data_IF_074693131664
#
_entry.id   IF_074693131664
#
_cell.length_a   1.000
_cell.length_b   1.000
_cell.length_c   1.000
_cell.angle_alpha   90.00
_cell.angle_beta   90.00
_cell.angle_gamma   90.00
#
_symmetry.space_group_name_H-M   'P 1'
#
loop_
_entity.id
_entity.type
_entity.pdbx_description
1 polymer ?
#
# COMPACT_ATOMS: atom_id res chain seq x y z
N UNK A 1 16.78 -14.65 -4.07
CA UNK A 1 14.98 -15.21 -3.76
C UNK A 1 14.74 -15.91 -3.43
N UNK A 2 14.02 -16.49 -2.62
CA UNK A 2 13.20 -17.75 -3.03
C UNK A 2 12.32 -17.35 -2.60
N UNK A 3 11.36 -18.05 -3.44
CA UNK A 3 9.59 -17.85 -3.81
C UNK A 3 9.07 -19.88 -2.96
N UNK A 4 8.28 -19.78 -1.99
CA UNK A 4 7.78 -21.30 -1.83
C UNK A 4 6.48 -20.65 -1.28
N UNK A 5 5.41 -22.15 -1.63
CA UNK A 5 3.79 -21.81 -1.26
C UNK A 5 3.35 -22.50 0.30
N UNK A 6 2.48 -22.20 0.74
CA UNK A 6 1.99 -22.16 2.18
C UNK A 6 0.28 -22.88 1.44
N UNK A 7 0.48 -23.58 1.93
CA UNK A 7 -1.15 -24.42 1.64
C UNK A 7 -2.20 -23.96 3.24
N UNK A 8 -3.47 -23.12 2.81
CA UNK A 8 -4.35 -22.83 3.28
C UNK A 8 -5.28 -24.16 3.70
N UNK A 9 -5.36 -24.10 2.11
CA UNK A 9 -7.25 -24.77 2.94
C UNK A 9 -7.36 -26.01 1.42
N UNK A 10 -7.48 -27.10 2.10
CA UNK A 10 -7.53 -28.33 1.52
C UNK A 10 -9.33 -29.04 1.11
N UNK A 11 -9.88 -28.69 0.40
CA UNK A 11 -11.02 -29.40 0.10
C UNK A 11 -11.37 -30.84 -1.01
N UNK A 12 -11.10 -31.93 -0.66
CA UNK A 12 -10.83 -32.83 -1.35
C UNK A 12 -12.50 -33.14 -2.09
N UNK A 13 -13.69 -32.69 -1.24
CA UNK A 13 -14.67 -32.57 -2.17
C UNK A 13 -14.61 -31.95 -3.52
N UNK A 14 -14.27 -30.84 -3.61
CA UNK A 14 -14.00 -30.03 -4.79
C UNK A 14 -12.94 -30.45 -5.53
N UNK A 15 -11.70 -31.23 -4.56
CA UNK A 15 -10.38 -31.24 -5.03
C UNK A 15 -9.53 -29.93 -5.35
N UNK A 16 -9.90 -28.91 -4.44
CA UNK A 16 -9.89 -27.15 -4.66
C UNK A 16 -8.16 -27.31 -3.35
N UNK A 17 -7.29 -26.83 -3.53
CA UNK A 17 -6.46 -26.41 -2.57
C UNK A 17 -5.72 -24.84 -3.02
N UNK A 18 -6.29 -24.73 -1.76
CA UNK A 18 -5.38 -22.81 -1.37
C UNK A 18 -4.21 -22.69 -1.16
N UNK A 19 -3.23 -21.72 -1.94
CA UNK A 19 -2.35 -21.49 -1.73
C UNK A 19 -1.83 -19.86 -1.45
N UNK A 20 -0.86 -19.77 -0.67
CA UNK A 20 -0.41 -18.29 -0.37
C UNK A 20 1.17 -18.50 -1.05
N UNK A 21 1.42 -17.54 -1.72
CA UNK A 21 2.77 -17.38 -2.65
C UNK A 21 3.34 -16.46 -1.47
N UNK A 22 4.92 -16.66 -1.11
CA UNK A 22 5.96 -16.28 -0.54
C UNK A 22 7.34 -15.60 -1.11
N UNK A 23 7.98 -14.83 -1.37
CA UNK A 23 9.07 -14.68 -1.47
C UNK A 23 9.67 -14.02 -0.23
N UNK A 24 11.12 -14.73 -0.05
CA UNK A 24 12.33 -14.04 1.11
C UNK A 24 13.13 -13.80 0.41
N UNK A 25 13.32 -12.79 0.55
CA UNK A 25 14.30 -12.01 0.21
C UNK A 25 15.63 -11.79 1.09
N UNK A 26 17.13 -12.38 0.07
CA UNK A 26 18.10 -12.46 0.77
C UNK A 26 18.90 -11.78 0.83
N UNK A 27 19.29 -10.82 -0.51
CA UNK A 27 19.57 -9.69 -0.79
C UNK A 27 18.72 -8.37 -1.06
N UNK A 28 19.35 -7.28 -0.71
CA UNK A 28 18.45 -6.00 -0.89
C UNK A 28 18.29 -5.99 -2.61
N UNK A 29 18.81 -6.10 -3.58
CA UNK A 29 19.23 -6.18 -4.76
C UNK A 29 18.06 -6.82 -5.60
N UNK A 30 17.09 -7.90 -5.06
CA UNK A 30 16.26 -8.30 -5.20
C UNK A 30 15.10 -7.69 -5.61
N UNK A 31 14.75 -6.23 -4.73
CA UNK A 31 13.50 -5.83 -4.68
C UNK A 31 12.97 -5.33 -5.61
N UNK A 32 13.53 -4.87 -6.69
CA UNK A 32 13.25 -4.45 -8.35
C UNK A 32 12.24 -5.62 -8.77
N UNK A 33 13.12 -6.48 -8.49
CA UNK A 33 12.43 -8.30 -9.24
C UNK A 33 11.57 -9.03 -8.46
N UNK A 34 11.74 -8.58 -6.91
CA UNK A 34 10.29 -9.35 -6.44
C UNK A 34 9.07 -8.19 -6.17
N UNK A 35 8.87 -6.81 -6.79
CA UNK A 35 8.23 -5.87 -7.12
C UNK A 35 7.56 -6.31 -8.28
N UNK A 36 8.71 -6.05 -9.29
CA UNK A 36 7.78 -6.48 -10.80
C UNK A 36 7.34 -7.63 -10.89
N UNK A 37 7.48 -8.63 -9.65
CA UNK A 37 6.58 -10.20 -9.90
C UNK A 37 5.36 -9.85 -9.29
N UNK A 38 4.79 -8.81 -8.95
CA UNK A 38 3.56 -8.78 -7.96
C UNK A 38 3.82 -9.19 -6.68
N UNK A 39 4.55 -9.36 -6.10
CA UNK A 39 5.07 -8.93 -4.39
C UNK A 39 4.82 -7.73 -4.13
N UNK A 40 4.70 -7.80 -2.27
CA UNK A 40 3.99 -6.78 -1.58
C UNK A 40 4.74 -7.35 -0.15
N UNK A 41 5.82 -6.24 0.85
CA UNK A 41 5.73 -6.61 2.16
C UNK A 41 4.52 -7.30 2.92
N UNK A 42 5.36 -8.51 3.56
CA UNK A 42 4.32 -8.85 4.44
C UNK A 42 4.50 -8.91 5.76
N UNK A 43 3.78 -8.28 6.34
CA UNK A 43 3.66 -8.17 8.08
C UNK A 43 3.09 -8.77 9.32
N UNK A 44 2.32 -9.55 8.74
CA UNK A 44 1.63 -10.27 9.33
C UNK A 44 2.21 -11.84 10.03
N UNK A 45 3.49 -12.42 10.13
CA UNK A 45 4.24 -13.35 10.86
C UNK A 45 5.44 -12.51 11.45
N UNK A 46 4.63 -12.67 12.76
CA UNK A 46 5.82 -11.60 13.74
C UNK A 46 6.61 -12.36 14.05
N UNK A 47 6.83 -14.04 13.77
CA UNK A 47 8.18 -14.47 14.52
C UNK A 47 8.95 -14.69 13.38
N UNK A 48 8.72 -14.01 12.42
CA UNK A 48 9.16 -14.60 10.71
C UNK A 48 10.66 -12.56 10.81
N UNK A 49 11.80 -13.14 11.34
CA UNK A 49 12.27 -11.71 11.12
C UNK A 49 13.28 -11.50 9.68
N UNK A 50 13.47 -12.19 8.93
CA UNK A 50 13.68 -11.85 7.38
C UNK A 50 12.84 -11.19 6.92
N UNK A 51 13.37 -10.72 5.80
CA UNK A 51 12.14 -10.04 4.95
C UNK A 51 11.33 -10.72 4.05
N UNK A 52 9.99 -11.05 4.04
CA UNK A 52 9.61 -11.72 3.50
C UNK A 52 8.12 -11.14 2.93
N UNK A 53 7.59 -11.46 1.69
CA UNK A 53 6.92 -10.14 0.87
C UNK A 53 5.99 -11.48 0.55
N UNK A 54 4.66 -11.31 0.13
CA UNK A 54 3.61 -12.45 -0.52
C UNK A 54 3.05 -11.81 -2.00
N UNK A 55 2.75 -12.72 -2.61
CA UNK A 55 2.34 -12.72 -3.86
C UNK A 55 1.02 -12.12 -3.59
N UNK A 56 0.35 -10.89 -4.36
CA UNK A 56 -1.03 -10.47 -4.32
C UNK A 56 -0.98 -9.87 -5.45
N UNK A 57 -2.87 -9.55 -5.80
CA UNK A 57 -3.31 -8.49 -6.32
C UNK A 57 -2.64 -6.76 -6.13
N UNK A 58 -1.65 -6.90 -6.37
CA UNK A 58 -0.87 -5.42 -6.21
C UNK A 58 -0.85 -4.13 -7.20
N UNK A 59 -1.32 -3.37 -6.76
CA UNK A 59 -1.55 -2.45 -7.71
C UNK A 59 -0.13 -1.61 -7.75
N UNK A 60 0.17 -0.91 -9.42
CA UNK A 60 0.99 0.16 -9.53
C UNK A 60 0.81 0.82 -10.27
N UNK A 61 1.24 2.65 -9.81
CA UNK A 61 1.00 3.87 -11.09
C UNK A 61 2.52 3.76 -11.59
N UNK A 62 2.85 3.67 -12.94
CA UNK A 62 3.83 3.98 -14.03
C UNK A 62 3.45 5.53 -13.92
N UNK A 63 4.68 6.06 -13.96
CA UNK A 63 5.09 7.52 -13.13
C UNK A 63 5.23 8.21 -14.53
N UNK A 64 5.44 7.84 -15.74
CA UNK A 64 5.92 8.22 -16.77
C UNK A 64 4.57 8.66 -17.72
N UNK A 65 3.26 7.67 -17.08
CA UNK A 65 1.88 7.99 -17.68
C UNK A 65 1.89 8.57 -17.08
N UNK A 66 1.98 8.83 -15.73
CA UNK A 66 1.08 9.41 -14.71
C UNK A 66 0.65 10.54 -14.99
N UNK A 67 -1.05 11.59 -15.34
CA UNK A 67 -1.07 12.71 -15.46
C UNK A 67 -2.16 12.86 -13.97
N UNK A 68 -2.36 13.84 -13.67
CA UNK A 68 -3.56 14.36 -12.67
C UNK A 68 -4.90 14.55 -13.39
N UNK A 69 -5.95 13.36 -12.75
CA UNK A 69 -6.97 13.75 -13.34
C UNK A 69 -7.83 15.06 -12.93
N UNK A 70 -8.92 15.00 -12.98
CA UNK A 70 -9.87 15.91 -12.68
C UNK A 70 -9.57 15.94 -11.08
N UNK A 71 -10.61 15.13 -10.72
CA UNK A 71 -10.60 14.34 -9.13
C UNK A 71 -9.29 14.79 -8.49
N UNK A 72 -7.75 14.17 -9.26
CA UNK A 72 -6.92 14.56 -8.05
C UNK A 72 -6.97 16.64 -8.17
N UNK A 73 -6.86 16.94 -9.24
CA UNK A 73 -6.93 18.59 -9.06
C UNK A 73 -7.76 19.05 -8.08
N UNK A 74 -9.22 18.40 -8.08
CA UNK A 74 -10.16 19.12 -7.00
C UNK A 74 -9.70 18.68 -5.64
N UNK A 75 -9.30 17.70 -5.23
CA UNK A 75 -8.81 16.98 -4.00
C UNK A 75 -7.56 18.03 -3.47
N UNK A 76 -6.65 18.22 -4.73
CA UNK A 76 -5.61 19.29 -4.35
C UNK A 76 -6.04 20.70 -3.79
N UNK A 77 -6.51 21.13 -4.55
CA UNK A 77 -7.42 22.19 -4.48
C UNK A 77 -7.79 22.38 -3.15
N UNK A 78 -9.02 21.32 -2.50
CA UNK A 78 -9.44 21.33 -1.37
C UNK A 78 -8.51 21.28 -0.20
N UNK A 79 -7.10 20.25 -0.22
CA UNK A 79 -6.61 20.72 0.59
C UNK A 79 -5.32 22.15 1.39
N UNK A 80 -5.58 22.60 -0.14
CA UNK A 80 -4.54 23.82 -0.31
C UNK A 80 -5.09 24.30 1.06
N UNK A 81 -6.38 24.51 1.47
CA UNK A 81 -6.81 25.34 2.29
C UNK A 81 -5.84 24.92 3.72
N UNK A 82 -5.27 23.76 4.07
CA UNK A 82 -4.74 22.97 5.04
C UNK A 82 -3.26 23.70 5.16
N UNK A 83 -2.79 24.46 4.24
CA UNK A 83 -1.04 24.44 4.34
C UNK A 83 -0.50 23.35 4.81
N UNK A 84 -0.52 21.95 4.30
CA UNK A 84 0.29 20.92 5.09
C UNK A 84 1.69 20.88 4.00
N UNK A 85 2.73 21.00 5.22
CA UNK A 85 4.23 20.72 5.17
C UNK A 85 4.44 19.42 4.59
N UNK A 86 4.86 18.74 3.52
CA UNK A 86 5.52 17.67 3.58
C UNK A 86 7.10 17.54 4.14
N UNK A 87 7.44 16.63 5.33
CA UNK A 87 8.93 16.40 5.40
C UNK A 87 9.08 14.87 5.03
N UNK A 88 10.50 14.19 3.69
CA UNK A 88 10.27 13.35 4.03
C UNK A 88 11.87 13.16 4.22
N UNK A 89 11.97 12.24 5.75
CA UNK A 89 13.05 11.64 6.80
C UNK A 89 13.34 10.25 6.12
N UNK A 90 14.43 10.03 6.27
CA UNK A 90 15.01 8.29 6.43
C UNK A 90 14.51 7.96 8.23
N UNK A 91 13.85 6.55 7.81
CA UNK A 91 13.62 5.67 8.93
C UNK A 91 14.82 5.76 9.76
N UNK A 92 15.81 5.75 9.52
CA UNK A 92 16.92 5.83 10.89
C UNK A 92 17.18 7.47 11.04
N UNK A 93 16.79 8.36 10.44
CA UNK A 93 16.72 9.90 11.08
C UNK A 93 15.80 9.87 12.00
N UNK A 94 14.10 9.38 11.99
CA UNK A 94 13.48 9.62 12.31
C UNK A 94 13.42 8.60 13.96
N UNK A 95 12.58 9.92 15.13
CA UNK A 95 12.48 9.29 15.96
C UNK A 95 10.93 8.16 16.40
N UNK A 96 11.47 6.99 15.92
CA UNK A 96 10.20 6.24 16.23
C UNK A 96 9.75 6.10 17.58
N UNK A 97 10.52 6.89 18.62
CA UNK A 97 9.60 6.54 20.10
C UNK A 97 9.08 7.53 20.28
N UNK A 98 9.01 8.64 19.55
CA UNK A 98 8.21 9.63 19.72
C UNK A 98 6.61 9.31 19.99
N UNK A 99 6.11 9.74 21.14
CA UNK A 99 4.96 10.03 21.79
C UNK A 99 3.36 9.89 20.69
N UNK A 100 3.64 11.57 20.45
CA UNK A 100 2.88 11.60 19.56
C UNK A 100 2.68 11.26 18.35
N UNK A 101 3.49 10.80 17.57
CA UNK A 101 3.82 9.75 16.51
C UNK A 101 3.00 8.64 17.12
N UNK A 102 3.77 7.90 17.71
CA UNK A 102 2.71 6.91 18.05
C UNK A 102 1.08 6.58 18.27
N UNK A 103 1.31 7.57 19.06
CA UNK A 103 -0.16 8.36 19.41
C UNK A 103 -0.97 7.77 18.26
N UNK A 104 -0.67 8.66 17.40
CA UNK A 104 -1.84 9.01 16.35
C UNK A 104 -1.87 8.05 15.59
N UNK A 105 -0.37 7.31 15.14
CA UNK A 105 -0.79 5.97 14.45
C UNK A 105 -1.78 4.67 14.83
N UNK A 106 -1.69 4.64 16.29
CA UNK A 106 -2.20 3.52 16.94
C UNK A 106 -4.01 4.25 16.86
N UNK A 107 -3.89 5.11 17.11
CA UNK A 107 -5.44 5.63 17.39
C UNK A 107 -6.24 5.54 16.35
N UNK A 108 -5.53 6.10 15.02
CA UNK A 108 -5.65 5.95 13.87
C UNK A 108 -5.93 4.17 13.54
N UNK A 109 -4.64 3.67 13.55
CA UNK A 109 -5.21 2.21 13.56
C UNK A 109 -6.61 1.26 13.90
N UNK A 110 -6.35 1.66 15.36
CA UNK A 110 -8.12 0.99 15.94
C UNK A 110 -9.11 1.74 15.81
N UNK A 111 -8.88 2.56 14.98
CA UNK A 111 -10.64 3.15 14.66
C UNK A 111 -10.50 2.80 13.53
N UNK A 112 -10.08 2.41 12.38
CA UNK A 112 -10.19 2.56 10.71
C UNK A 112 -9.34 0.70 10.68
N UNK A 113 -8.68 -0.15 10.98
CA UNK A 113 -8.50 -1.18 10.95
C UNK A 113 -9.51 -2.30 12.03
N UNK A 114 -10.05 -3.20 11.39
CA UNK A 114 -10.54 -3.87 11.88
C UNK A 114 -10.15 -4.78 12.95
N UNK A 115 -10.74 -4.53 14.31
CA UNK A 115 -10.22 -5.18 16.04
C UNK A 115 -8.30 -5.85 16.00
N UNK A 116 -8.20 -6.42 15.08
CA UNK A 116 -6.91 -7.07 15.43
C UNK A 116 -5.94 -6.71 14.21
N UNK A 117 -5.90 -5.91 13.54
CA UNK A 117 -5.43 -6.09 12.10
C UNK A 117 -4.09 -5.34 12.12
N UNK A 118 -4.18 -4.35 13.37
CA UNK A 118 -2.83 -3.48 14.04
C UNK A 118 -2.94 -3.65 15.33
N UNK A 119 -2.26 -4.33 16.05
CA UNK A 119 -1.74 -4.44 17.32
C UNK A 119 -0.41 -3.84 17.60
N UNK A 120 -0.12 -3.17 18.77
CA UNK A 120 0.99 -2.53 19.02
C UNK A 120 2.25 -3.53 18.83
N UNK A 121 1.68 -4.50 18.99
CA UNK A 121 3.07 -5.61 18.47
C UNK A 121 3.41 -5.61 16.93
N UNK A 122 2.11 -5.86 16.21
CA UNK A 122 2.32 -5.75 14.62
C UNK A 122 3.14 -4.38 14.07
N UNK A 123 2.74 -3.22 14.76
CA UNK A 123 2.74 -1.81 14.53
C UNK A 123 4.64 -1.77 15.28
N UNK A 124 5.45 -2.33 16.01
CA UNK A 124 6.50 -2.29 16.44
C UNK A 124 7.55 -3.05 15.33
N UNK A 125 6.42 -4.42 15.19
CA UNK A 125 7.24 -5.33 13.78
C UNK A 125 7.51 -4.30 12.60
N UNK A 126 6.47 -3.90 12.49
CA UNK A 126 6.39 -3.04 11.18
C UNK A 126 7.31 -1.92 11.11
N UNK A 127 7.83 -1.12 12.28
CA UNK A 127 8.87 -0.25 12.30
C UNK A 127 10.22 -0.64 12.26
N UNK A 128 10.65 -2.11 12.68
CA UNK A 128 11.63 -2.83 12.85
C UNK A 128 12.32 -3.58 11.13
N UNK A 129 11.17 -3.98 10.66
CA UNK A 129 11.86 -3.89 9.02
C UNK A 129 12.36 -3.19 8.18
N UNK A 130 13.43 -3.99 7.55
CA UNK A 130 14.75 -2.81 6.78
C UNK A 130 13.39 -2.35 5.91
N UNK A 131 12.48 -3.08 5.07
CA UNK A 131 11.79 -2.34 3.82
C UNK A 131 10.74 -1.35 4.27
N UNK A 132 10.89 -0.73 5.49
CA UNK A 132 10.69 0.48 5.99
C UNK A 132 11.74 1.40 5.73
N UNK A 133 11.57 2.27 4.68
CA UNK A 133 13.18 3.06 4.63
C UNK A 133 12.82 4.58 4.42
N UNK A 134 11.88 5.28 4.76
CA UNK A 134 11.36 6.41 4.49
C UNK A 134 10.12 6.45 5.33
N UNK A 135 9.85 7.97 6.24
CA UNK A 135 8.33 8.12 6.56
C UNK A 135 8.28 9.52 6.28
N UNK A 136 7.06 9.71 5.47
CA UNK A 136 6.53 11.03 5.39
C UNK A 136 5.87 11.61 6.01
N UNK A 137 6.23 12.82 6.72
CA UNK A 137 5.63 13.58 8.07
C UNK A 137 4.77 14.34 6.78
N UNK A 138 3.51 15.27 7.29
CA UNK A 138 2.65 16.22 6.80
C UNK A 138 2.36 16.99 8.25
N UNK A 139 2.72 18.18 7.84
CA UNK A 139 2.66 19.51 9.57
C UNK A 139 1.48 20.29 8.62
N UNK A 140 0.87 20.68 9.44
CA UNK A 140 0.20 21.98 9.48
C UNK A 140 1.01 23.31 9.47
N UNK A 141 0.32 24.29 9.35
CA UNK A 141 1.30 25.44 9.47
C UNK A 141 1.62 25.84 11.07
N UNK A 142 1.57 25.24 11.93
CA UNK A 142 1.63 25.71 13.15
C UNK A 142 2.80 24.49 13.64
N UNK A 143 3.30 23.44 12.50
CA UNK A 143 4.50 22.70 13.05
C UNK A 143 3.83 21.38 13.50
N UNK A 144 2.99 21.20 13.46
CA UNK A 144 2.22 19.97 14.47
C UNK A 144 1.95 18.81 12.99
N UNK A 145 2.65 17.71 13.58
CA UNK A 145 2.27 16.51 12.70
C UNK A 145 0.91 16.16 12.58
N UNK A 146 0.15 15.83 11.11
CA UNK A 146 -1.24 15.64 11.60
C UNK A 146 -1.69 14.50 10.39
N UNK A 147 0.00 13.57 9.64
CA UNK A 147 -0.47 12.41 9.10
C UNK A 147 0.96 11.66 9.06
N UNK A 148 1.09 10.68 8.72
CA UNK A 148 2.48 10.24 8.52
C UNK A 148 1.94 8.75 7.53
N UNK A 149 3.13 8.60 6.50
CA UNK A 149 3.09 7.44 5.35
C UNK A 149 3.91 6.82 5.65
N UNK A 150 4.18 5.65 5.75
CA UNK A 150 5.26 4.82 5.83
C UNK A 150 5.63 4.49 4.59
N UNK A 151 6.99 4.61 3.75
CA UNK A 151 7.12 4.25 2.76
C UNK A 151 8.47 3.68 2.30
N UNK A 152 8.48 2.61 1.30
CA UNK A 152 9.69 1.87 1.31
C UNK A 152 10.13 2.52 -0.07
N UNK A 153 11.75 3.37 -0.27
CA UNK A 153 12.13 3.93 -1.58
C UNK A 153 13.38 3.39 -2.15
N UNK A 154 13.23 2.85 -2.59
CA UNK A 154 14.26 1.71 -3.26
C UNK A 154 14.31 1.90 -4.78
N UNK A 155 15.69 1.74 -5.44
CA UNK A 155 15.99 0.94 -6.87
C UNK A 155 14.26 1.69 -8.16
N UNK A 156 14.29 3.05 -7.53
CA UNK A 156 13.51 4.59 -8.36
C UNK A 156 11.55 3.18 -8.26
N UNK A 157 11.42 2.91 -7.31
CA UNK A 157 10.54 2.43 -6.38
C UNK A 157 9.94 3.35 -5.32
N UNK A 158 8.76 3.85 -5.33
CA UNK A 158 7.86 4.28 -3.77
C UNK A 158 7.41 3.25 -3.41
N UNK A 159 6.93 2.44 -2.56
CA UNK A 159 5.74 1.18 -1.81
C UNK A 159 5.09 1.99 -0.93
N UNK A 160 4.07 2.98 -1.16
CA UNK A 160 2.95 3.81 -0.27
C UNK A 160 2.62 2.10 0.93
N UNK A 161 2.80 2.16 1.88
CA UNK A 161 3.11 0.78 2.61
C UNK A 161 2.06 1.19 3.34
N UNK A 162 1.86 1.82 4.62
CA UNK A 162 0.96 2.48 5.43
C UNK A 162 0.53 3.72 5.16
N UNK A 163 -0.38 4.45 6.06
CA UNK A 163 -0.46 5.58 5.87
C UNK A 163 -1.44 5.67 7.52
N UNK A 164 -1.51 7.07 8.12
CA UNK A 164 -2.10 7.39 9.58
C UNK A 164 -2.08 8.66 9.66
N UNK A 165 -3.60 9.29 9.94
CA UNK A 165 -3.46 10.37 10.08
C UNK A 165 -4.80 10.86 10.89
N UNK A 166 -4.88 12.07 11.08
CA UNK A 166 -5.89 12.88 12.35
C UNK A 166 -7.03 12.49 11.65
N UNK A 167 -7.85 11.54 12.52
CA UNK A 167 -8.99 11.84 11.55
C UNK A 167 -10.16 13.09 12.09
N UNK A 168 -9.88 14.02 12.82
CA UNK A 168 -10.60 15.09 12.59
C UNK A 168 -10.86 15.87 11.12
N UNK A 169 -9.64 15.51 10.49
CA UNK A 169 -9.90 16.12 8.86
C UNK A 169 -10.65 15.37 7.98
N UNK A 170 -11.39 14.00 8.73
CA UNK A 170 -12.18 13.52 7.46
C UNK A 170 -13.48 13.83 7.25
N UNK A 171 -14.20 14.53 8.63
CA UNK A 171 -15.29 15.23 7.99
C UNK A 171 -15.49 16.43 6.99
N UNK A 172 -14.46 17.09 6.53
CA UNK A 172 -14.50 18.28 6.52
C UNK A 172 -13.56 18.01 4.57
N UNK A 173 -12.46 16.92 4.75
CA UNK A 173 -11.27 16.53 3.99
C UNK A 173 -11.13 15.06 3.17
N UNK A 174 -10.67 15.11 2.15
CA UNK A 174 -10.32 13.66 1.56
C UNK A 174 -9.26 13.47 1.77
N UNK A 175 -8.76 13.74 2.90
CA UNK A 175 -7.08 13.19 3.32
C UNK A 175 -6.33 12.37 3.25
N UNK A 176 -6.70 11.02 3.03
CA UNK A 176 -6.43 9.86 3.06
C UNK A 176 -6.33 9.33 1.30
N UNK A 177 -7.41 9.98 0.11
CA UNK A 177 -6.84 10.10 -0.99
C UNK A 177 -5.86 11.23 -1.48
N UNK A 178 -5.88 12.78 -0.63
CA UNK A 178 -4.74 13.30 -1.05
C UNK A 178 -3.20 12.68 -0.66
N UNK A 179 -3.27 12.54 0.44
CA UNK A 179 -1.94 11.45 1.37
C UNK A 179 -1.75 10.21 -0.21
N UNK A 180 -2.36 9.97 -0.59
CA UNK A 180 -1.61 8.90 -1.33
C UNK A 180 -1.31 9.52 -3.11
N UNK A 181 -2.19 10.71 -3.41
CA UNK A 181 -2.00 11.91 -4.51
C UNK A 181 -0.48 12.30 -4.16
N UNK A 182 -0.31 12.53 -2.74
CA UNK A 182 0.88 13.83 -2.60
C UNK A 182 1.84 12.66 -2.84
N UNK A 183 2.17 11.57 -2.23
CA UNK A 183 3.10 10.52 -2.25
C UNK A 183 3.27 10.32 -3.66
N UNK A 184 2.35 9.65 -4.67
CA UNK A 184 2.62 9.59 -6.37
C UNK A 184 3.16 11.06 -7.06
N UNK A 185 2.63 12.05 -6.34
CA UNK A 185 3.44 13.38 -7.03
C UNK A 185 4.99 13.50 -6.85
N UNK A 186 5.02 13.36 -5.39
CA UNK A 186 6.50 13.24 -4.98
C UNK A 186 7.71 12.43 -5.70
N UNK A 187 6.73 10.87 -6.04
CA UNK A 187 8.23 10.62 -6.60
C UNK A 187 8.44 10.44 -7.74
N UNK A 188 6.98 10.94 -8.79
CA UNK A 188 7.13 11.49 -9.85
C UNK A 188 8.13 12.84 -9.61
N UNK A 189 8.24 13.92 -9.04
CA UNK A 189 9.34 14.95 -8.81
C UNK A 189 10.54 14.64 -8.35
N UNK A 190 10.34 13.41 -7.69
CA UNK A 190 11.96 12.68 -7.93
C UNK A 190 12.39 11.91 -8.48
N UNK A 191 11.57 11.80 -10.03
CA UNK A 191 12.28 11.19 -11.32
C UNK A 191 12.28 8.93 -11.05
N UNK A 192 11.22 9.00 -9.72
CA UNK A 192 11.23 7.58 -9.57
C UNK A 192 9.93 6.65 -11.11
N UNK A 193 10.37 6.09 -11.33
CA UNK A 193 9.25 4.92 -12.05
C UNK A 193 8.31 4.23 -11.96
N UNK A 194 8.08 4.03 -10.36
CA UNK A 194 6.64 3.25 -10.02
C UNK A 194 6.48 3.53 -8.27
N UNK A 195 4.76 3.71 -8.38
CA UNK A 195 4.51 3.87 -7.07
C UNK A 195 3.71 2.89 -6.79
N UNK A 196 3.91 1.95 -5.98
CA UNK A 196 3.13 1.11 -5.37
C UNK A 196 2.07 1.34 -4.53
N UNK A 197 0.89 0.80 -4.60
CA UNK A 197 -0.94 1.50 -3.75
C UNK A 197 -1.14 -0.01 -2.85
N UNK A 198 -0.57 -0.72 -2.66
CA UNK A 198 -0.70 -2.17 -2.42
C UNK A 198 -1.72 -2.79 -2.88
N UNK A 199 -2.42 -3.40 -2.08
CA UNK A 199 -3.26 -5.04 -2.89
C UNK A 199 -4.64 -4.32 -3.16
N UNK A 200 -5.83 -4.75 -3.89
CA UNK A 200 -6.73 -4.58 -4.63
C UNK A 200 -7.91 -5.38 -4.27
N UNK A 201 -8.57 -5.66 -3.12
CA UNK A 201 -9.65 -6.66 -3.11
C UNK A 201 -11.08 -6.33 -2.52
N UNK A 202 -11.84 -6.76 -3.36
CA UNK A 202 -12.99 -6.17 -3.02
C UNK A 202 -13.78 -4.77 -3.36
N UNK A 203 -14.93 -4.56 -2.82
CA UNK A 203 -15.51 -3.10 -4.04
C UNK A 203 -14.79 -1.79 -2.82
N UNK A 204 -14.54 -2.43 -1.50
CA UNK A 204 -13.78 -1.18 -0.82
C UNK A 204 -12.49 -0.87 -0.83
N UNK A 205 -11.47 -1.47 -1.93
CA UNK A 205 -10.21 -1.28 -2.75
C UNK A 205 -10.17 -0.41 -4.01
N UNK A 206 -11.43 -0.05 -4.29
CA UNK A 206 -11.71 0.50 -5.61
C UNK A 206 -11.54 1.75 -6.02
N UNK A 207 -11.42 2.49 -4.75
CA UNK A 207 -11.03 4.03 -4.64
C UNK A 207 -10.00 4.46 -4.97
N UNK A 208 -9.12 3.25 -4.66
CA UNK A 208 -7.38 3.28 -5.48
C UNK A 208 -7.20 3.38 -6.86
N UNK A 209 -8.62 2.17 -7.87
CA UNK A 209 -8.66 2.27 -9.18
C UNK A 209 -8.81 3.48 -9.94
N UNK A 210 -10.15 4.37 -9.04
CA UNK A 210 -11.12 5.20 -9.80
C UNK A 210 -10.38 6.66 -9.61
N UNK A 211 -9.63 7.08 -9.15
CA UNK A 211 -8.78 8.76 -9.40
C UNK A 211 -7.35 8.81 -9.85
N UNK A 212 -6.87 7.20 -9.51
CA UNK A 212 -5.60 7.40 -10.38
C UNK A 212 -5.43 6.79 -11.98
N UNK A 213 -5.10 7.36 -12.92
CA UNK A 213 -4.31 7.55 -14.29
C UNK A 213 -3.24 6.28 -13.72
N UNK A 214 -2.83 5.69 -15.32
CA UNK A 214 -1.71 5.09 -15.68
C UNK A 214 -1.50 3.89 -14.45
N UNK A 215 -2.70 3.58 -14.10
CA UNK A 215 -2.58 2.10 -13.09
C UNK A 215 -2.52 1.07 -13.91
N UNK A 216 -1.92 -0.14 -13.14
CA UNK A 216 -1.56 -1.39 -13.48
C UNK A 216 -1.90 -1.92 -12.00
N UNK A 217 -2.27 -3.59 -12.51
CA UNK A 217 -2.71 -4.73 -10.98
C UNK A 217 -1.94 -5.91 -11.80
N UNK A 218 -1.02 -6.45 -10.60
CA UNK A 218 -1.29 -7.69 -10.99
C UNK A 218 -1.71 -9.08 -10.88
N UNK A 219 -1.95 -9.47 -12.56
CA UNK A 219 -3.20 -10.28 -12.51
C UNK A 219 -2.66 -11.69 -11.90
N UNK A 220 -1.58 -12.18 -11.90
CA UNK A 220 -0.86 -13.26 -11.66
C UNK A 220 0.36 -13.89 -12.67
N UNK A 221 0.61 -13.13 -13.69
CA UNK A 221 1.09 -13.15 -14.80
C UNK A 221 1.89 -11.84 -14.87
N UNK A 222 1.40 -10.97 -15.45
CA UNK A 222 1.31 -9.59 -15.66
C UNK A 222 1.03 -8.26 -15.07
N UNK A 223 1.35 -7.25 -15.55
CA UNK A 223 0.97 -6.04 -14.88
C UNK A 223 0.17 -5.74 -15.56
N UNK A 224 -1.13 -5.82 -15.68
CA UNK A 224 -2.28 -5.95 -16.31
C UNK A 224 -2.95 -4.34 -16.36
N UNK A 225 -3.10 -3.86 -18.06
CA UNK A 225 -3.79 -2.47 -18.02
C UNK A 225 -5.53 -2.51 -17.67
N UNK A 226 -6.09 -3.77 -18.11
CA UNK A 226 -7.27 -3.99 -18.13
C UNK A 226 -8.68 -3.56 -16.59
N UNK A 227 -8.58 -2.42 -16.29
CA UNK A 227 -8.69 -1.36 -15.28
C UNK A 227 -10.49 -2.29 -15.13
N UNK A 228 -11.29 -2.62 -16.14
CA UNK A 228 -12.60 -3.00 -16.48
C UNK A 228 -13.10 -4.11 -15.69
N UNK A 229 -11.74 -5.28 -16.27
CA UNK A 229 -11.39 -6.92 -16.03
C UNK A 229 -11.21 -6.65 -14.32
N UNK A 230 -10.02 -5.45 -13.21
CA UNK A 230 -10.14 -5.57 -12.02
C UNK A 230 -11.33 -4.63 -11.31
N UNK A 231 -11.98 -4.55 -11.89
CA UNK A 231 -13.12 -3.84 -11.39
C UNK A 231 -14.29 -4.94 -11.46
N UNK A 232 -14.09 -5.87 -12.32
CA UNK A 232 -15.22 -7.06 -11.81
C UNK A 232 -15.03 -8.08 -10.90
N UNK A 233 -13.54 -8.12 -11.13
CA UNK A 233 -12.81 -8.92 -10.23
C UNK A 233 -13.31 -8.66 -8.87
N UNK A 234 -12.74 -7.13 -8.48
CA UNK A 234 -13.01 -6.51 -6.98
C UNK A 234 -14.70 -6.96 -6.78
N UNK A 235 -16.04 -6.46 -7.68
CA UNK A 235 -17.38 -6.98 -7.16
C UNK A 235 -17.45 -8.51 -6.82
N UNK A 236 -16.66 -9.55 -7.67
CA UNK A 236 -16.72 -10.71 -7.25
C UNK A 236 -16.18 -11.22 -6.59
N UNK A 237 -14.99 -11.10 -6.01
CA UNK A 237 -14.14 -11.28 -4.61
C UNK A 237 -15.22 -11.71 -3.49
N UNK A 238 -16.03 -11.03 -3.02
CA UNK A 238 -16.91 -11.73 -2.03
C UNK A 238 -17.77 -13.03 -2.26
N UNK A 239 -17.76 -13.18 -3.71
CA UNK A 239 -18.71 -14.12 -4.46
C UNK A 239 -17.90 -15.52 -4.04
N UNK A 240 -18.36 -16.94 -4.01
CA UNK A 240 -17.20 -18.08 -4.10
C UNK A 240 -17.11 -18.10 -4.95
N UNK A 241 -15.55 -18.10 -4.93
CA UNK A 241 -15.30 -18.49 -6.76
C UNK A 241 -15.64 -19.75 -7.10
N UNK A 242 -16.18 -19.50 -7.80
CA UNK A 242 -16.94 -20.28 -9.05
C UNK A 242 -15.38 -20.74 -10.18
N UNK A 243 -15.73 -21.50 -10.64
CA UNK A 243 -14.38 -22.13 -11.95
C UNK A 243 -14.73 -21.01 -12.94
N UNK A 244 -15.49 -20.27 -12.65
CA UNK A 244 -15.53 -19.13 -13.57
C UNK A 244 -14.71 -18.18 -13.70
N UNK A 245 -13.87 -17.77 -12.54
CA UNK A 245 -12.80 -16.90 -13.02
C UNK A 245 -11.27 -17.49 -14.10
N UNK A 246 -11.57 -18.70 -14.46
CA UNK A 246 -11.15 -19.46 -15.67
C UNK A 246 -11.46 -18.78 -16.71
N UNK A 247 -12.96 -18.20 -17.13
CA UNK A 247 -13.23 -17.66 -17.96
C UNK A 247 -12.93 -16.67 -18.24
N UNK A 248 -12.31 -15.98 -17.14
CA UNK A 248 -12.16 -14.09 -17.55
C UNK A 248 -11.14 -14.06 -18.04
N UNK A 249 -10.34 -14.88 -18.18
CA UNK A 249 -8.95 -14.39 -18.89
C UNK A 249 -9.09 -14.02 -20.41
#
# INVERSE_FOLDING_TARGET
>A
MKIFFSEHNKDYSSYTFDYAVYALMDVQNELPSIYAQGFLPYSNDLSETREIFYLSRSLRVNLDEFTDSSENRRVQKKLTELDLQLQVTKKEDFDLNDKDFRQLCLSYASSRFSGQAMTEERFEHILQRKVLTDIFTFSNAAGTPVAYIFTLIESGTLHYWFSFFDERYLENYPIGKWLMWRAIDWAKQAGLEYVYLGTCYGEKALYKVRDFKALRFWDGSVWNRDIKLLKLWCKTDEEKLSADRFKLK
#
